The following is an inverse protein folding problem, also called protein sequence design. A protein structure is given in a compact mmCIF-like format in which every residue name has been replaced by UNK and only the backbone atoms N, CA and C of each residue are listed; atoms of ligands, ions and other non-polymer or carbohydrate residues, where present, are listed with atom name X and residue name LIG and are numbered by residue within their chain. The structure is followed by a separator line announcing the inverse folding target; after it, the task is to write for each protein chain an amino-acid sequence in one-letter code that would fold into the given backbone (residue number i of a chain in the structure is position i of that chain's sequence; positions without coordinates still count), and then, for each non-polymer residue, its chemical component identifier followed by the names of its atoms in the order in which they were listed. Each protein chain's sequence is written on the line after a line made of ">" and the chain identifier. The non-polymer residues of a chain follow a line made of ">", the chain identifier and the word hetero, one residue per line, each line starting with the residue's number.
data_IF_042023038768
#
_entry.id   IF_042023038768
#
_cell.length_a   1.000
_cell.length_b   1.000
_cell.length_c   1.000
_cell.angle_alpha   90.00
_cell.angle_beta   90.00
_cell.angle_gamma   90.00
#
_symmetry.space_group_name_H-M   'P 1'
#
loop_
_entity.id
_entity.type
_entity.pdbx_description
1 polymer ?
#
# COMPACT_ATOMS: atom_id res chain seq x y z
N UNK A 1 15.18 -20.93 -23.90
CA UNK A 1 14.67 -20.39 -22.41
C UNK A 1 15.82 -20.86 -21.38
N UNK A 2 16.68 -20.03 -20.57
CA UNK A 2 17.49 -20.48 -19.93
C UNK A 2 17.26 -19.63 -18.56
N UNK A 3 17.81 -19.83 -17.38
CA UNK A 3 17.69 -19.56 -16.11
C UNK A 3 17.73 -17.74 -15.94
N UNK A 4 18.72 -17.39 -16.63
CA UNK A 4 19.60 -16.11 -16.74
C UNK A 4 18.22 -15.38 -17.47
N UNK A 5 17.90 -16.04 -19.11
CA UNK A 5 16.74 -14.80 -18.93
C UNK A 5 15.78 -14.70 -18.26
N UNK A 6 15.13 -16.03 -17.53
CA UNK A 6 14.19 -15.60 -16.86
C UNK A 6 14.07 -14.97 -15.96
N UNK A 7 15.18 -14.95 -15.34
CA UNK A 7 15.75 -13.60 -13.94
C UNK A 7 16.01 -12.26 -14.26
N UNK A 8 16.07 -12.30 -15.65
CA UNK A 8 16.01 -10.88 -16.36
C UNK A 8 14.47 -10.56 -16.45
N UNK A 9 13.46 -11.14 -16.67
CA UNK A 9 12.24 -10.91 -16.75
C UNK A 9 11.45 -10.82 -15.28
N UNK A 10 11.80 -11.58 -14.29
CA UNK A 10 11.58 -11.36 -12.63
C UNK A 10 12.47 -9.78 -12.50
N UNK A 11 13.19 -9.87 -12.88
CA UNK A 11 14.05 -8.27 -12.74
C UNK A 11 13.23 -7.14 -12.71
N UNK A 12 13.22 -7.16 -14.24
CA UNK A 12 11.85 -6.15 -15.11
C UNK A 12 10.74 -5.99 -14.04
N UNK A 13 10.43 -6.65 -13.42
CA UNK A 13 9.09 -7.32 -13.15
C UNK A 13 8.89 -6.56 -11.73
N UNK A 14 10.19 -7.12 -11.07
CA UNK A 14 10.11 -5.99 -9.65
C UNK A 14 10.28 -4.75 -9.59
N UNK A 15 11.13 -4.34 -11.11
CA UNK A 15 11.27 -2.79 -11.19
C UNK A 15 10.02 -2.25 -11.35
N UNK A 16 8.81 -2.71 -11.72
CA UNK A 16 7.54 -2.25 -12.21
C UNK A 16 7.06 -2.21 -11.17
N UNK A 17 7.16 -3.22 -9.78
CA UNK A 17 6.37 -3.54 -8.88
C UNK A 17 6.64 -2.47 -7.84
N UNK A 18 8.31 -2.18 -7.57
CA UNK A 18 8.44 -1.31 -6.97
C UNK A 18 8.20 0.36 -7.40
N UNK A 19 8.43 0.76 -8.46
CA UNK A 19 7.62 2.07 -9.56
C UNK A 19 5.94 1.96 -9.02
N UNK A 20 5.34 0.84 -8.65
CA UNK A 20 3.80 0.75 -8.41
C UNK A 20 3.68 1.32 -7.16
N UNK A 21 4.48 0.54 -6.27
CA UNK A 21 4.35 0.36 -4.70
C UNK A 21 4.79 1.93 -4.72
N UNK A 22 5.58 2.49 -5.10
CA UNK A 22 5.80 4.08 -4.73
C UNK A 22 4.99 5.00 -5.27
N UNK A 23 4.31 4.99 -6.30
CA UNK A 23 3.08 5.75 -6.91
C UNK A 23 2.43 5.65 -5.73
N UNK A 24 1.94 4.33 -5.30
CA UNK A 24 0.67 4.12 -4.99
C UNK A 24 0.76 5.03 -3.44
N UNK A 25 2.44 4.67 -2.76
CA UNK A 25 2.35 5.21 -1.48
C UNK A 25 2.71 6.97 -1.85
N UNK A 26 2.78 7.85 -2.94
CA UNK A 26 2.60 8.81 -2.73
C UNK A 26 1.14 9.22 -3.08
N UNK A 27 0.44 8.90 -3.80
CA UNK A 27 -1.28 9.06 -3.54
C UNK A 27 -1.42 8.88 -1.87
N UNK A 28 -1.10 7.86 -1.78
CA UNK A 28 -1.68 7.26 0.26
C UNK A 28 -0.80 8.54 0.32
N UNK A 29 0.33 9.59 0.56
CA UNK A 29 0.09 10.52 1.03
C UNK A 29 -0.74 11.53 0.79
N UNK A 30 -1.24 11.57 -0.16
CA UNK A 30 -2.53 12.67 -0.94
C UNK A 30 -3.03 12.18 0.18
N UNK A 31 -3.59 10.96 0.72
CA UNK A 31 -5.08 10.57 0.94
C UNK A 31 -4.97 11.40 2.51
N UNK A 32 -3.53 11.17 3.15
CA UNK A 32 -3.61 11.40 4.72
C UNK A 32 -3.64 13.10 4.71
N UNK A 33 -3.38 13.82 3.46
CA UNK A 33 -3.17 15.40 3.62
C UNK A 33 -4.81 15.88 3.60
N UNK A 34 -5.56 15.07 2.92
CA UNK A 34 -6.57 14.80 2.65
C UNK A 34 -7.59 14.71 3.96
N UNK A 35 -7.36 13.48 4.38
CA UNK A 35 -7.93 13.19 5.89
C UNK A 35 -7.45 14.14 7.14
N UNK A 36 -6.04 14.81 7.07
CA UNK A 36 -5.80 15.69 7.68
C UNK A 36 -6.78 16.99 7.93
N UNK A 37 -7.14 17.47 6.55
CA UNK A 37 -7.65 18.87 6.25
C UNK A 37 -9.23 18.85 6.90
N UNK A 38 -9.37 17.52 7.01
CA UNK A 38 -11.43 16.90 7.07
C UNK A 38 -11.36 16.36 7.94
N UNK A 39 -10.75 15.42 9.11
CA UNK A 39 -10.79 15.41 10.68
C UNK A 39 -10.94 14.36 10.22
N UNK A 40 -11.03 13.45 8.91
CA UNK A 40 -11.18 11.99 8.86
C UNK A 40 -10.09 11.16 9.62
N UNK A 41 -10.73 9.76 10.15
CA UNK A 41 -9.49 8.85 10.48
C UNK A 41 -8.57 8.06 9.63
N UNK A 42 -7.80 7.47 9.87
CA UNK A 42 -6.39 7.43 9.01
C UNK A 42 -7.00 5.87 8.18
N UNK A 43 -7.59 4.74 10.08
CA UNK A 43 -7.76 3.30 9.85
C UNK A 43 -9.17 3.58 9.43
N UNK A 44 -9.67 2.84 8.33
CA UNK A 44 -10.93 2.39 7.47
C UNK A 44 -11.31 1.10 7.54
N UNK A 45 -11.40 0.59 8.60
CA UNK A 45 -11.79 -1.09 8.17
C UNK A 45 -12.74 -1.73 7.11
N UNK A 46 -13.28 -0.69 6.97
CA UNK A 46 -14.36 -1.33 6.32
C UNK A 46 -13.74 -1.04 4.43
N UNK A 47 -13.40 -0.17 4.20
CA UNK A 47 -12.17 0.10 3.15
C UNK A 47 -11.12 -0.77 2.94
N UNK A 48 -10.87 -1.22 3.52
CA UNK A 48 -9.28 -2.23 3.52
C UNK A 48 -10.27 -3.16 3.20
N UNK A 49 -11.12 -3.97 4.08
CA UNK A 49 -11.92 -5.05 3.44
C UNK A 49 -12.62 -5.23 2.40
N UNK A 50 -12.98 -3.95 2.00
CA UNK A 50 -13.57 -4.03 0.51
C UNK A 50 -12.20 -3.92 -0.77
N UNK A 51 -11.04 -3.52 -0.33
CA UNK A 51 -10.03 -3.41 -1.20
C UNK A 51 -9.40 -4.85 -1.10
N UNK A 52 -9.46 -5.94 -0.01
CA UNK A 52 -8.64 -7.12 -0.27
C UNK A 52 -9.72 -7.85 -0.91
N UNK A 53 -11.19 -7.87 -0.70
CA UNK A 53 -11.80 -8.82 -1.53
C UNK A 53 -11.90 -8.14 -3.19
N UNK A 54 -11.64 -6.70 -3.18
CA UNK A 54 -11.39 -6.72 -4.90
C UNK A 54 -10.13 -7.11 -5.24
N UNK A 55 -9.02 -6.71 -4.72
CA UNK A 55 -8.15 -6.86 -5.37
C UNK A 55 -7.96 -8.90 -5.50
N UNK A 56 -8.33 -9.49 -4.83
CA UNK A 56 -8.27 -11.06 -5.13
C UNK A 56 -9.53 -11.62 -6.03
N UNK A 57 -10.36 -10.71 -6.42
CA UNK A 57 -11.27 -10.75 -6.91
C UNK A 57 -10.82 -10.88 -8.90
N UNK A 58 -9.27 -9.77 -9.10
CA UNK A 58 -8.70 -9.73 -10.12
C UNK A 58 -7.69 -10.84 -10.42
N UNK A 59 -7.39 -11.97 -9.45
CA UNK A 59 -6.65 -12.88 -9.69
C UNK A 59 -7.02 -14.18 -10.44
N UNK A 60 -6.70 -15.18 -10.89
CA UNK A 60 -7.36 -16.45 -11.78
C UNK A 60 -6.83 -17.35 -11.06
N UNK A 61 -6.55 -17.39 -10.05
CA UNK A 61 -6.17 -18.94 -9.54
C UNK A 61 -6.04 -18.41 -7.56
N UNK A 62 -6.35 -19.59 -7.13
CA UNK A 62 -6.39 -20.03 -5.27
C UNK A 62 -4.72 -19.35 -4.83
N UNK A 63 -4.14 -19.89 -5.53
CA UNK A 63 -2.68 -19.70 -4.78
C UNK A 63 -2.34 -18.10 -4.92
N UNK A 64 -2.71 -17.69 -6.09
CA UNK A 64 -2.19 -15.99 -6.18
C UNK A 64 -3.61 -15.09 -5.33
N UNK A 65 -4.53 -15.87 -5.27
CA UNK A 65 -5.93 -14.81 -4.57
C UNK A 65 -5.05 -14.95 -3.15
N UNK A 66 -4.22 -15.90 -2.54
CA UNK A 66 -4.05 -15.86 -1.31
C UNK A 66 -2.63 -14.70 -1.07
N UNK A 67 -1.64 -15.14 -1.72
CA UNK A 67 -0.46 -14.11 -2.13
C UNK A 67 -0.76 -12.71 -2.24
N UNK A 68 -2.05 -12.36 -2.73
CA UNK A 68 -2.16 -10.72 -3.36
C UNK A 68 -3.30 -10.29 -2.00
N UNK A 69 -3.92 -11.19 -1.11
CA UNK A 69 -4.29 -10.84 -0.23
C UNK A 69 -3.15 -10.50 0.81
N UNK A 70 -2.11 -11.63 1.33
CA UNK A 70 -0.89 -11.18 2.23
C UNK A 70 -0.32 -9.67 1.45
N UNK A 71 0.00 -9.66 0.20
CA UNK A 71 0.81 -8.52 -0.17
C UNK A 71 -0.02 -7.49 -0.05
N UNK A 72 -1.43 -7.19 -0.18
CA UNK A 72 -2.40 -6.20 0.27
C UNK A 72 -2.29 -5.20 1.69
N UNK A 73 -3.00 -6.66 2.23
CA UNK A 73 -2.53 -6.41 4.27
C UNK A 73 -0.92 -6.06 4.25
N UNK A 74 -0.05 -6.04 3.84
CA UNK A 74 1.46 -5.20 3.91
C UNK A 74 1.03 -3.87 3.43
N UNK A 75 0.63 -3.86 2.15
CA UNK A 75 0.93 -2.52 1.71
C UNK A 75 -0.24 -1.55 2.25
N UNK A 76 -1.30 -1.79 2.53
CA UNK A 76 -2.57 -0.95 3.44
C UNK A 76 -1.34 -0.62 5.06
N UNK A 77 -1.04 -1.79 5.22
CA UNK A 77 -0.30 -1.68 6.61
C UNK A 77 0.58 -0.89 6.91
N UNK A 78 1.65 -0.48 5.23
CA UNK A 78 2.68 0.18 5.30
C UNK A 78 2.20 1.82 5.18
N UNK A 79 0.80 2.07 4.29
CA UNK A 79 0.23 2.78 3.93
C UNK A 79 -0.95 3.61 5.47
N UNK A 80 -0.83 2.93 6.30
CA UNK A 80 -1.02 3.53 7.30
C UNK A 80 0.03 4.02 8.07
N UNK A 81 1.00 3.34 8.53
CA UNK A 81 1.81 3.80 8.93
C UNK A 81 2.73 5.26 8.74
N UNK A 82 2.37 5.61 7.47
CA UNK A 82 2.85 6.76 6.55
C UNK A 82 1.86 8.12 6.94
N UNK A 83 0.66 7.30 7.01
CA UNK A 83 -0.65 8.61 7.10
C UNK A 83 -0.36 8.60 8.84
N UNK A 84 0.17 7.69 9.64
CA UNK A 84 0.20 7.99 11.16
C UNK A 84 1.22 9.02 11.51
N UNK A 85 2.43 8.52 10.34
CA UNK A 85 3.66 9.16 10.72
C UNK A 85 3.38 11.09 10.48
N UNK A 86 2.67 10.84 9.32
CA UNK A 86 2.28 12.56 8.81
C UNK A 86 1.14 13.40 9.43
N UNK A 87 0.16 12.50 9.88
CA UNK A 87 -0.78 12.98 10.88
C UNK A 87 0.00 13.35 12.55
N UNK A 88 0.80 13.08 13.31
CA UNK A 88 1.54 13.39 13.89
C UNK A 88 2.34 14.16 13.51
N UNK A 89 3.30 14.21 12.42
CA UNK A 89 4.08 15.30 12.12
C UNK A 89 3.72 16.59 12.32
N UNK A 90 1.75 16.78 11.64
CA UNK A 90 0.94 17.77 11.33
C UNK A 90 1.05 18.29 12.41
N UNK A 91 -0.27 17.10 13.60
CA UNK A 91 -0.92 17.38 15.07
C UNK A 91 0.35 17.83 15.85
N UNK A 92 1.91 17.39 15.73
CA UNK A 92 2.69 17.91 16.84
C UNK A 92 3.39 19.54 16.47
N UNK A 93 3.32 19.52 15.37
CA UNK A 93 4.54 20.75 15.38
C UNK A 93 5.44 20.88 16.06
N UNK A 94 6.17 19.62 16.10
CA UNK A 94 7.05 19.54 17.33
C UNK A 94 6.85 18.88 18.38
N UNK A 95 5.75 18.11 18.64
CA UNK A 95 5.39 18.13 19.89
C UNK A 95 4.66 16.87 20.28
N UNK A 96 4.06 16.16 19.36
CA UNK A 96 3.78 14.82 19.56
C UNK A 96 4.62 13.79 18.81
N UNK A 97 5.65 13.39 19.12
CA UNK A 97 5.90 11.99 18.16
C UNK A 97 4.88 11.04 18.32
N UNK A 98 5.53 10.07 17.34
CA UNK A 98 4.83 8.67 17.78
C UNK A 98 5.47 7.69 18.89
#
# INVERSE_FOLDING_TARGET
>A
MDLSQLRQQIDTIDRQIVDLYEERMDVSRQVAEYKIETGKKVFDKQREQEKIAGVKALTHNDFNSHGVEELFEQIMSMSRKLQYQLLAAHGSEGRLPF
#
